data_IF_315283237747
#
_entry.id   IF_315283237747
#
_cell.length_a   1.000
_cell.length_b   1.000
_cell.length_c   1.000
_cell.angle_alpha   90.00
_cell.angle_beta   90.00
_cell.angle_gamma   90.00
#
_symmetry.space_group_name_H-M   'P 1'
#
loop_
_entity.id
_entity.type
_entity.pdbx_description
1 polymer ?
#
# COMPACT_ATOMS: atom_id res chain seq x y z
N UNK A 1 17.86 46.13 -35.99
CA UNK A 1 18.90 46.48 -34.58
C UNK A 1 17.88 46.64 -33.49
N UNK A 2 18.05 45.97 -32.20
CA UNK A 2 18.06 46.67 -31.16
C UNK A 2 18.00 44.79 -30.69
N UNK A 3 19.14 44.58 -30.12
CA UNK A 3 19.25 43.57 -29.12
C UNK A 3 18.89 44.09 -27.58
N UNK A 4 18.40 43.52 -26.92
CA UNK A 4 18.68 43.20 -25.44
C UNK A 4 17.94 41.64 -24.62
N UNK A 5 18.73 41.25 -23.88
CA UNK A 5 19.25 40.37 -23.10
C UNK A 5 18.56 39.93 -22.34
N UNK A 6 18.78 38.25 -21.73
CA UNK A 6 17.76 37.65 -20.80
C UNK A 6 17.96 38.01 -19.21
N UNK A 7 16.86 38.04 -18.39
CA UNK A 7 16.49 38.03 -16.74
C UNK A 7 16.77 36.47 -16.52
N UNK A 8 18.06 35.88 -15.89
CA UNK A 8 18.34 34.95 -15.62
C UNK A 8 18.34 35.03 -13.96
N UNK A 9 17.49 34.90 -13.25
CA UNK A 9 17.85 34.65 -11.64
C UNK A 9 18.32 33.52 -11.09
N UNK A 10 19.28 33.40 -10.36
CA UNK A 10 20.32 32.52 -9.85
C UNK A 10 19.82 32.51 -8.37
N UNK A 11 18.98 31.65 -8.11
CA UNK A 11 18.79 31.59 -6.31
C UNK A 11 20.00 30.33 -5.77
N UNK A 12 20.81 31.02 -5.11
CA UNK A 12 21.96 29.65 -4.51
C UNK A 12 21.04 29.92 -3.08
N UNK A 13 20.84 28.86 -2.41
CA UNK A 13 20.61 28.05 -1.00
C UNK A 13 20.67 26.77 -0.88
N UNK A 14 21.91 26.99 0.44
CA UNK A 14 22.32 25.41 1.24
C UNK A 14 22.41 24.09 0.71
N UNK A 15 23.98 24.01 0.42
CA UNK A 15 24.61 22.94 1.12
C UNK A 15 23.94 22.08 2.53
N UNK A 16 23.30 20.79 2.28
CA UNK A 16 23.43 19.94 3.56
C UNK A 16 23.69 18.83 3.21
N UNK A 17 25.15 18.33 4.26
CA UNK A 17 25.76 17.92 4.30
C UNK A 17 24.26 16.19 5.15
N UNK A 18 24.29 15.59 4.73
CA UNK A 18 23.52 14.58 5.69
C UNK A 18 24.38 12.83 6.13
N UNK A 19 25.22 12.51 5.65
CA UNK A 19 25.31 11.60 7.01
C UNK A 19 25.18 10.13 6.72
N UNK A 20 25.59 9.65 5.97
CA UNK A 20 25.80 7.78 6.10
C UNK A 20 25.43 7.42 7.50
N UNK A 21 24.35 6.84 8.01
CA UNK A 21 23.65 6.13 8.97
C UNK A 21 24.00 4.49 8.44
N UNK A 22 25.22 4.16 9.37
CA UNK A 22 25.52 2.94 9.29
C UNK A 22 24.73 1.23 9.33
N UNK A 23 24.89 0.36 8.45
CA UNK A 23 24.99 -1.18 8.69
C UNK A 23 24.25 -1.70 10.19
N UNK A 24 23.35 -1.45 10.57
CA UNK A 24 23.08 -2.12 11.97
C UNK A 24 22.90 -3.96 11.73
N UNK A 25 24.14 -4.29 11.16
CA UNK A 25 24.06 -5.56 10.97
C UNK A 25 24.89 -6.69 12.30
N UNK A 26 24.30 -6.99 13.30
CA UNK A 26 25.05 -7.34 14.08
C UNK A 26 23.97 -7.76 15.55
N UNK A 27 23.63 -8.63 16.48
CA UNK A 27 24.11 -9.54 16.67
C UNK A 27 22.58 -10.69 17.33
N UNK A 28 23.30 -11.71 17.13
CA UNK A 28 22.72 -12.76 18.16
C UNK A 28 22.92 -14.05 18.12
N UNK A 29 24.24 -14.39 18.35
CA UNK A 29 24.95 -15.14 18.29
C UNK A 29 25.83 -15.46 19.67
N UNK A 30 25.25 -16.91 20.49
CA UNK A 30 26.25 -16.70 21.45
C UNK A 30 26.06 -16.37 23.04
N UNK A 31 25.10 -16.60 24.00
CA UNK A 31 25.15 -16.62 25.26
C UNK A 31 24.16 -17.92 25.85
N UNK A 32 24.61 -18.98 25.65
CA UNK A 32 24.89 -19.75 26.47
C UNK A 32 25.67 -20.20 27.52
N UNK A 33 25.70 -19.95 28.52
CA UNK A 33 26.00 -19.77 30.47
C UNK A 33 25.66 -18.91 31.17
N UNK A 34 24.50 -19.61 31.37
CA UNK A 34 24.27 -19.23 32.93
C UNK A 34 22.86 -20.04 33.29
N UNK A 35 22.76 -21.55 33.56
CA UNK A 35 21.99 -21.95 34.25
C UNK A 35 20.86 -21.48 35.35
N UNK A 36 19.99 -20.51 35.50
CA UNK A 36 19.87 -20.33 36.99
C UNK A 36 18.55 -20.71 36.45
N UNK A 37 17.79 -21.39 37.60
CA UNK A 37 16.72 -22.24 37.76
C UNK A 37 15.58 -21.20 38.12
N UNK A 38 15.31 -20.44 37.85
CA UNK A 38 14.44 -19.77 38.13
C UNK A 38 12.85 -20.13 37.47
N UNK A 39 11.64 -20.34 38.64
CA UNK A 39 10.39 -20.36 38.02
C UNK A 39 9.83 -19.44 36.87
N UNK A 40 9.82 -19.39 35.69
CA UNK A 40 9.09 -18.82 34.93
C UNK A 40 9.00 -19.46 33.25
N UNK A 41 7.84 -20.43 33.06
CA UNK A 41 7.96 -20.86 31.96
C UNK A 41 7.79 -19.83 31.56
N UNK A 42 8.87 -19.35 30.18
CA UNK A 42 8.44 -18.28 28.77
C UNK A 42 8.08 -19.02 28.23
N UNK A 43 6.57 -18.80 27.64
CA UNK A 43 5.71 -19.30 26.82
C UNK A 43 6.12 -18.93 25.63
N UNK A 44 6.50 -20.00 25.16
CA UNK A 44 7.70 -19.87 23.85
C UNK A 44 6.35 -19.17 22.76
N UNK A 45 6.31 -18.23 22.42
CA UNK A 45 5.21 -17.93 21.44
C UNK A 45 5.79 -18.39 20.45
N UNK A 46 5.05 -19.21 20.09
CA UNK A 46 5.14 -19.86 18.77
C UNK A 46 4.85 -19.66 17.49
N UNK A 47 5.69 -19.30 16.89
CA UNK A 47 6.45 -18.71 15.42
C UNK A 47 4.63 -18.65 15.08
N UNK A 48 4.21 -17.23 15.10
CA UNK A 48 2.89 -17.05 14.20
C UNK A 48 3.05 -17.53 13.06
N UNK A 49 2.58 -18.72 12.46
CA UNK A 49 3.09 -18.89 11.18
C UNK A 49 2.61 -18.05 10.16
N UNK A 50 3.56 -17.99 9.21
CA UNK A 50 3.49 -17.12 8.45
C UNK A 50 3.37 -17.22 7.15
N UNK A 51 1.81 -17.33 7.46
CA UNK A 51 0.66 -17.58 6.48
C UNK A 51 1.03 -16.44 5.17
N UNK A 52 1.13 -17.13 4.16
CA UNK A 52 1.50 -16.19 3.27
C UNK A 52 0.39 -15.44 2.68
N UNK A 53 0.85 -13.75 2.68
CA UNK A 53 -0.51 -12.71 3.10
C UNK A 53 -1.38 -13.32 1.56
N UNK A 54 -2.66 -13.95 1.99
CA UNK A 54 -3.98 -13.64 1.10
C UNK A 54 -3.78 -13.00 0.05
N UNK A 55 -4.53 -14.02 -1.10
CA UNK A 55 -4.19 -12.87 -2.23
C UNK A 55 -5.12 -11.81 -2.39
N UNK A 56 -5.18 -11.01 -2.98
CA UNK A 56 -6.23 -9.82 -2.93
C UNK A 56 -7.84 -10.45 -3.70
N UNK A 57 -7.43 -10.85 -4.50
CA UNK A 57 -8.55 -12.16 -5.02
C UNK A 57 -9.50 -12.59 -4.02
N UNK A 58 -8.76 -13.70 -3.77
CA UNK A 58 -9.06 -14.08 -2.09
C UNK A 58 -9.86 -13.34 -1.42
N UNK A 59 -9.43 -12.24 -0.77
CA UNK A 59 -9.94 -11.71 0.36
C UNK A 59 -10.97 -10.59 -0.58
N UNK A 60 -11.27 -10.33 -1.91
CA UNK A 60 -11.98 -9.94 -2.45
C UNK A 60 -13.18 -10.81 -2.31
N UNK A 61 -13.47 -12.34 -2.76
CA UNK A 61 -13.88 -12.78 -2.68
C UNK A 61 -14.60 -13.13 -1.07
N UNK A 62 -14.02 -13.16 -0.06
CA UNK A 62 -14.46 -13.46 0.83
C UNK A 62 -15.13 -11.86 1.52
N UNK A 63 -14.94 -10.72 1.08
CA UNK A 63 -15.81 -9.47 1.34
C UNK A 63 -17.07 -9.97 0.89
N UNK A 64 -17.09 -10.34 -0.62
CA UNK A 64 -18.64 -10.88 -1.07
C UNK A 64 -19.63 -11.19 -0.24
N UNK A 65 -19.33 -12.50 0.41
CA UNK A 65 -19.49 -12.85 0.98
C UNK A 65 -19.91 -12.55 2.45
N UNK A 66 -18.78 -11.60 3.41
CA UNK A 66 -18.89 -11.00 4.50
C UNK A 66 -20.28 -9.91 4.53
N UNK A 67 -20.25 -9.28 2.91
CA UNK A 67 -21.09 -7.82 2.64
C UNK A 67 -22.12 -8.61 2.15
N UNK A 68 -22.78 -10.01 2.31
CA UNK A 68 -24.26 -10.68 1.90
C UNK A 68 -24.67 -10.34 0.36
N UNK A 69 -23.53 -10.40 -0.69
CA UNK A 69 -24.14 -9.70 -2.18
C UNK A 69 -25.08 -10.54 -2.74
N UNK A 70 -25.83 -9.69 -3.23
CA UNK A 70 -27.15 -10.53 -3.86
C UNK A 70 -26.73 -11.15 -5.57
N UNK A 71 -27.71 -12.06 -6.28
CA UNK A 71 -27.18 -11.90 -7.55
C UNK A 71 -27.21 -11.35 -8.33
N UNK A 72 -27.95 -10.12 -8.42
CA UNK A 72 -28.10 -9.21 -9.18
C UNK A 72 -27.12 -8.04 -9.16
N UNK A 73 -26.32 -7.95 -7.44
CA UNK A 73 -25.26 -7.12 -7.62
C UNK A 73 -24.36 -7.80 -7.97
N UNK A 74 -24.14 -8.66 -8.12
CA UNK A 74 -22.39 -9.49 -8.96
C UNK A 74 -22.06 -9.40 -9.92
N UNK A 75 -22.84 -8.52 -11.01
CA UNK A 75 -21.89 -7.63 -11.84
C UNK A 75 -21.73 -6.89 -11.72
N UNK A 76 -21.96 -5.89 -10.67
CA UNK A 76 -21.26 -4.61 -9.91
C UNK A 76 -19.92 -5.24 -9.18
N UNK A 77 -20.23 -5.64 -8.73
CA UNK A 77 -18.80 -6.61 -7.54
C UNK A 77 -17.70 -7.40 -8.91
N UNK A 78 -17.77 -7.53 -9.56
CA UNK A 78 -16.91 -8.31 -10.31
C UNK A 78 -16.44 -6.98 -11.05
N UNK A 79 -16.97 -5.65 -11.82
CA UNK A 79 -16.56 -4.81 -12.32
C UNK A 79 -15.52 -4.29 -11.37
N UNK A 80 -16.08 -3.96 -10.18
CA UNK A 80 -15.06 -3.35 -8.99
C UNK A 80 -14.03 -4.29 -8.68
N UNK A 81 -14.10 -5.87 -8.43
CA UNK A 81 -12.66 -6.19 -8.14
C UNK A 81 -12.16 -6.84 -9.43
N UNK A 82 -12.47 -6.67 -10.31
CA UNK A 82 -11.46 -6.14 -11.42
C UNK A 82 -10.63 -4.72 -11.22
N UNK A 83 -11.52 -3.90 -11.04
CA UNK A 83 -10.61 -2.50 -11.08
C UNK A 83 -9.36 -2.67 -9.63
N UNK A 84 -10.07 -3.48 -8.82
CA UNK A 84 -8.91 -3.48 -7.54
C UNK A 84 -7.29 -4.35 -8.12
N UNK A 85 -7.87 -5.37 -8.76
CA UNK A 85 -6.76 -6.19 -9.53
C UNK A 85 -5.76 -5.52 -10.17
N UNK A 86 -6.30 -4.20 -11.01
CA UNK A 86 -5.88 -3.88 -11.95
C UNK A 86 -4.84 -2.83 -11.17
N UNK A 87 -5.89 -2.08 -10.03
CA UNK A 87 -4.94 -1.09 -9.44
C UNK A 87 -3.60 -1.64 -8.69
N UNK A 88 -3.71 -3.04 -8.01
CA UNK A 88 -3.11 -4.05 -7.74
C UNK A 88 -1.50 -4.28 -8.52
N UNK A 89 -1.77 -4.23 -10.16
CA UNK A 89 -0.97 -4.57 -10.89
C UNK A 89 -0.40 -3.72 -11.39
N UNK A 90 -1.12 -2.60 -11.42
CA UNK A 90 -0.73 -0.87 -11.97
C UNK A 90 0.63 -0.52 -10.39
N UNK A 91 0.26 -0.59 -9.17
CA UNK A 91 1.01 -0.64 -8.02
C UNK A 91 1.86 -1.38 -8.28
N UNK A 92 2.11 -2.68 -8.80
CA UNK A 92 3.41 -3.49 -8.55
C UNK A 92 4.42 -3.12 -9.71
N UNK A 93 3.63 -2.54 -10.90
CA UNK A 93 4.17 -2.31 -11.91
C UNK A 93 5.35 -0.64 -11.81
N UNK A 94 4.49 0.51 -11.00
CA UNK A 94 5.12 1.59 -10.27
C UNK A 94 6.20 0.81 -9.30
N UNK A 95 6.31 0.14 -8.39
CA UNK A 95 6.72 -0.59 -7.68
C UNK A 95 8.48 -0.82 -8.39
N UNK A 96 8.07 -1.88 -9.15
CA UNK A 96 9.08 -2.07 -10.14
C UNK A 96 10.15 -1.44 -10.87
N UNK A 97 9.23 -0.51 -11.74
CA UNK A 97 10.02 0.97 -12.05
C UNK A 97 11.00 2.04 -11.40
N UNK A 98 10.24 2.30 -10.01
CA UNK A 98 10.91 2.66 -9.15
C UNK A 98 12.42 1.78 -8.36
N UNK A 99 11.76 0.61 -8.01
CA UNK A 99 13.16 -0.25 -8.03
C UNK A 99 14.43 -0.61 -8.76
N UNK A 100 14.03 -0.37 -10.38
CA UNK A 100 15.03 0.04 -11.55
C UNK A 100 15.81 1.44 -11.38
N UNK A 101 15.04 2.03 -10.65
CA UNK A 101 15.47 3.87 -11.04
C UNK A 101 15.40 3.86 -12.21
N UNK A 102 14.18 4.11 -12.58
CA UNK A 102 13.24 4.85 -14.11
C UNK A 102 12.82 6.10 -13.63
N UNK A 103 13.36 7.00 -14.40
CA UNK A 103 12.20 8.61 -13.65
C UNK A 103 11.03 8.16 -14.03
N UNK A 104 10.00 8.48 -12.88
CA UNK A 104 8.88 8.13 -11.88
C UNK A 104 7.94 9.82 -11.90
N UNK A 105 6.87 10.00 -12.47
CA UNK A 105 5.89 11.40 -12.23
C UNK A 105 5.20 10.86 -10.85
N UNK A 106 5.75 10.57 -9.36
CA UNK A 106 5.08 10.10 -8.71
C UNK A 106 3.86 10.78 -8.39
N UNK A 107 3.77 12.03 -8.24
CA UNK A 107 2.48 12.79 -7.99
C UNK A 107 1.15 12.21 -8.98
N UNK A 108 1.62 11.79 -10.44
CA UNK A 108 0.72 11.56 -11.58
C UNK A 108 -0.06 10.49 -11.11
N UNK A 109 1.15 9.50 -11.53
CA UNK A 109 0.85 8.07 -10.25
C UNK A 109 -0.62 7.82 -9.44
N UNK A 110 0.11 8.44 -8.31
CA UNK A 110 -0.82 8.78 -7.25
C UNK A 110 -2.24 9.42 -7.75
N UNK A 111 -2.26 10.43 -8.58
CA UNK A 111 -3.36 10.83 -8.61
C UNK A 111 -4.03 9.90 -9.33
N UNK A 112 -3.57 8.71 -10.82
CA UNK A 112 -4.18 7.89 -11.29
C UNK A 112 -4.68 7.08 -10.66
N UNK A 113 -4.38 6.23 -9.27
CA UNK A 113 -4.75 5.60 -8.55
C UNK A 113 -5.74 5.78 -7.64
N UNK A 114 -6.02 6.92 -6.98
CA UNK A 114 -6.61 7.89 -6.50
C UNK A 114 -8.05 7.69 -7.65
N UNK A 115 -7.84 8.17 -8.61
CA UNK A 115 -9.23 8.24 -9.34
C UNK A 115 -9.49 6.88 -9.91
N UNK A 116 -8.69 6.25 -10.34
CA UNK A 116 -9.29 4.92 -10.63
C UNK A 116 -10.19 4.24 -9.62
N UNK A 117 -9.68 4.04 -7.90
CA UNK A 117 -10.00 3.55 -7.04
C UNK A 117 -11.39 4.62 -6.37
N UNK A 118 -11.23 5.65 -7.02
CA UNK A 118 -12.45 6.82 -6.38
C UNK A 118 -13.59 6.07 -7.27
N UNK A 119 -13.84 6.14 -9.34
CA UNK A 119 -14.39 5.80 -9.93
C UNK A 119 -15.01 4.43 -9.76
N UNK A 120 -13.71 3.53 -9.08
CA UNK A 120 -14.26 1.88 -8.80
C UNK A 120 -15.62 1.57 -7.50
N UNK A 121 -15.49 2.62 -6.16
CA UNK A 121 -15.65 3.00 -5.26
C UNK A 121 -17.22 3.10 -5.67
N UNK A 122 -17.19 4.34 -6.67
CA UNK A 122 -18.49 5.17 -6.52
C UNK A 122 -19.38 4.57 -7.44
N UNK A 123 -18.68 3.26 -8.45
CA UNK A 123 -19.24 2.77 -8.88
C UNK A 123 -20.45 1.50 -7.88
N UNK A 124 -19.68 0.76 -7.56
CA UNK A 124 -20.04 0.16 -6.73
C UNK A 124 -21.23 0.40 -6.00
N UNK A 125 -20.94 1.09 -4.98
CA UNK A 125 -21.74 2.22 -4.31
C UNK A 125 -23.55 2.67 -4.57
N UNK A 126 -22.87 2.44 -5.78
CA UNK A 126 -24.28 2.75 -6.46
C UNK A 126 -25.53 1.38 -6.00
N UNK A 127 -25.05 0.12 -6.42
CA UNK A 127 -25.24 -0.96 -6.37
C UNK A 127 -25.62 -1.75 -4.66
N UNK A 128 -25.14 -1.04 -4.22
CA UNK A 128 -25.04 -1.82 -2.23
C UNK A 128 -26.54 -0.98 -1.66
N UNK A 129 -26.99 -1.37 -0.41
CA UNK A 129 -27.19 -0.96 0.37
C UNK A 129 -26.51 -0.41 1.15
N UNK A 130 -26.92 0.46 2.33
CA UNK A 130 -26.21 1.37 3.03
C UNK A 130 -25.31 0.07 4.14
N UNK A 131 -25.77 -0.80 4.70
CA UNK A 131 -25.02 -1.76 5.50
C UNK A 131 -24.03 -2.43 4.75
N UNK A 132 -24.29 -2.83 3.64
CA UNK A 132 -23.37 -3.50 2.44
C UNK A 132 -22.47 -2.18 2.64
N UNK A 133 -22.86 -1.09 2.15
CA UNK A 133 -21.77 0.02 1.67
C UNK A 133 -20.50 0.27 2.45
N UNK A 134 -21.15 0.53 4.10
CA UNK A 134 -20.69 0.19 5.52
C UNK A 134 -19.28 -0.49 5.40
N UNK A 135 -19.74 -1.85 5.49
CA UNK A 135 -19.49 -3.07 5.86
C UNK A 135 -17.94 -3.38 4.38
N UNK A 136 -18.21 -2.99 2.91
CA UNK A 136 -17.54 -2.74 1.89
C UNK A 136 -15.87 -1.63 2.24
N UNK A 137 -16.62 -0.64 2.70
CA UNK A 137 -15.59 0.79 3.10
C UNK A 137 -15.05 -0.01 3.96
N UNK A 138 -15.28 -0.39 5.19
CA UNK A 138 -14.49 -0.57 6.56
C UNK A 138 -13.67 -2.00 5.77
N UNK A 139 -13.89 -2.77 5.48
CA UNK A 139 -12.81 -3.88 4.58
C UNK A 139 -11.89 -3.26 3.41
N UNK A 140 -12.24 -2.10 2.15
CA UNK A 140 -10.93 -1.58 1.76
C UNK A 140 -10.51 -0.77 2.62
N UNK A 141 -10.59 -0.12 3.79
CA UNK A 141 -10.15 0.94 4.85
C UNK A 141 -8.76 -0.04 4.95
N UNK A 142 -8.88 -1.23 5.47
CA UNK A 142 -7.58 -2.23 6.02
C UNK A 142 -7.02 -2.59 4.89
N UNK A 143 -7.28 -2.41 3.46
CA UNK A 143 -6.79 -3.28 2.37
C UNK A 143 -5.99 -2.24 1.49
N UNK A 144 -6.04 -0.16 1.64
CA UNK A 144 -5.96 0.29 1.01
C UNK A 144 -4.37 0.67 1.28
N UNK A 145 -3.74 0.48 2.36
CA UNK A 145 -1.99 0.25 2.52
C UNK A 145 -1.62 -0.53 1.71
N UNK A 146 -2.23 -1.50 1.03
CA UNK A 146 -1.31 -2.45 0.47
C UNK A 146 -1.85 -2.48 -0.94
N UNK A 147 -2.44 -1.34 -1.21
CA UNK A 147 -2.75 -1.44 -2.62
C UNK A 147 -2.44 0.25 -2.92
N UNK A 148 -2.45 1.06 -2.42
CA UNK A 148 -1.76 2.73 -2.49
C UNK A 148 0.12 2.32 -2.55
N UNK A 149 0.21 3.49 -3.29
CA UNK A 149 1.95 3.60 -2.81
C UNK A 149 2.14 3.83 -1.66
N UNK A 150 3.42 3.50 -1.09
CA UNK A 150 3.45 3.52 0.37
C UNK A 150 3.99 5.56 0.81
N UNK A 151 3.66 6.27 -0.51
CA UNK A 151 3.94 7.70 -0.31
C UNK A 151 2.62 8.39 -0.49
N UNK A 152 1.55 7.78 -0.23
CA UNK A 152 -0.16 8.61 0.05
C UNK A 152 -0.51 8.72 1.48
N UNK A 153 -0.06 7.79 2.37
CA UNK A 153 -0.09 7.96 3.78
C UNK A 153 0.75 9.16 4.51
N UNK A 154 1.50 9.76 3.77
CA UNK A 154 2.25 11.17 4.79
C UNK A 154 2.08 12.35 4.09
N UNK A 155 0.89 12.50 3.59
CA UNK A 155 0.61 14.10 3.95
C UNK A 155 -0.11 14.47 4.47
#
# INVERSE_FOLDING_TARGET
MARLTPFITRNPVAAGAFGFAALGLMAFALSDLHRTEGFGTARAVAPRSAQAPEGLSVRLESLAREADMNPDQMPAWRAFSGAMLDLQLMTRRFEARVAAGEAVEEPRERATHALMFGAALSEIDRSLSPRQAQTVRRAIDRMMPTLICRGLSAS
#
